data_IF_237879596350
#
_entry.id   IF_237879596350
#
_cell.length_a   1.000
_cell.length_b   1.000
_cell.length_c   1.000
_cell.angle_alpha   90.00
_cell.angle_beta   90.00
_cell.angle_gamma   90.00
#
_symmetry.space_group_name_H-M   'P 1'
#
loop_
_entity.id
_entity.type
_entity.pdbx_description
1 polymer ?
#
# COMPACT_ATOMS: atom_id res chain seq x y z
N UNK A 1 34.39 4.09 -16.55
CA UNK A 1 33.08 3.49 -15.89
C UNK A 1 33.01 4.18 -14.83
N UNK A 2 31.94 5.34 -15.02
CA UNK A 2 31.57 5.96 -14.01
C UNK A 2 30.57 5.32 -12.66
N UNK A 3 30.27 5.16 -11.33
CA UNK A 3 29.16 4.70 -10.62
C UNK A 3 28.37 5.61 -10.69
N UNK A 4 27.34 5.17 -11.82
CA UNK A 4 25.69 5.61 -11.50
C UNK A 4 25.52 5.68 -10.36
N UNK A 5 25.23 6.52 -9.56
CA UNK A 5 24.80 6.96 -8.48
C UNK A 5 22.95 7.08 -8.43
N UNK A 6 23.03 5.75 -7.78
CA UNK A 6 21.89 5.62 -7.10
C UNK A 6 20.76 6.78 -6.45
N UNK A 7 20.22 7.53 -7.19
CA UNK A 7 19.61 8.71 -6.72
C UNK A 7 18.50 8.42 -5.62
N UNK A 8 18.45 7.78 -4.79
CA UNK A 8 17.86 7.55 -3.46
C UNK A 8 16.29 8.67 -3.68
N UNK A 9 15.45 8.33 -4.02
CA UNK A 9 14.42 9.22 -4.20
C UNK A 9 13.75 8.92 -2.76
N UNK A 10 14.19 10.05 -1.78
CA UNK A 10 13.62 10.36 -0.48
C UNK A 10 12.07 10.77 -0.78
N UNK A 11 11.19 10.80 -1.12
CA UNK A 11 9.49 11.39 -0.91
C UNK A 11 9.58 11.77 0.66
N UNK A 12 10.51 11.80 0.91
CA UNK A 12 10.13 12.77 2.91
C UNK A 12 9.50 13.85 3.10
N UNK A 13 8.60 13.58 3.56
CA UNK A 13 7.67 14.98 4.66
C UNK A 13 7.37 16.13 3.68
N UNK A 14 6.11 16.08 3.22
CA UNK A 14 5.16 16.83 3.75
C UNK A 14 3.79 16.44 3.49
N UNK A 15 2.63 15.89 4.01
CA UNK A 15 1.63 15.87 3.96
C UNK A 15 1.01 15.73 2.25
N UNK A 16 1.48 14.61 1.59
CA UNK A 16 1.17 13.81 0.76
C UNK A 16 1.34 12.05 0.52
N UNK A 17 0.92 11.20 1.30
CA UNK A 17 1.47 9.87 1.72
C UNK A 17 2.04 9.15 1.06
N UNK A 18 3.25 8.60 0.97
CA UNK A 18 3.62 7.23 0.20
C UNK A 18 5.15 7.16 0.11
N UNK A 19 4.71 6.85 2.05
CA UNK A 19 6.23 6.38 2.49
C UNK A 19 6.57 5.29 1.62
N UNK A 20 7.70 4.87 0.88
CA UNK A 20 8.15 3.47 -0.20
C UNK A 20 9.44 3.48 1.03
N UNK A 21 8.53 2.39 2.15
CA UNK A 21 9.81 1.04 2.82
C UNK A 21 9.72 0.76 1.88
N UNK A 22 11.25 0.57 1.02
CA UNK A 22 11.75 0.41 0.46
C UNK A 22 12.88 -1.06 1.16
N UNK A 23 12.20 -2.50 0.89
CA UNK A 23 12.83 -3.70 1.01
C UNK A 23 13.49 -3.38 -0.21
N UNK A 24 15.43 -3.27 -0.01
CA UNK A 24 16.27 -3.75 -0.41
C UNK A 24 16.55 -5.21 -1.34
N UNK A 25 15.85 -4.77 -2.67
CA UNK A 25 16.11 -6.41 -3.18
C UNK A 25 17.61 -6.75 -3.63
N UNK A 26 18.46 -7.26 -2.98
CA UNK A 26 19.76 -8.07 -3.39
C UNK A 26 19.46 -8.64 -4.68
N UNK A 27 19.94 -8.12 -5.55
CA UNK A 27 20.11 -8.76 -7.35
C UNK A 27 21.28 -9.80 -7.01
N UNK A 28 21.14 -10.71 -6.46
CA UNK A 28 21.98 -11.81 -6.52
C UNK A 28 22.14 -12.84 -7.77
N UNK A 29 22.88 -12.76 -8.61
CA UNK A 29 23.34 -13.50 -9.41
C UNK A 29 22.81 -14.67 -9.90
N UNK A 30 23.11 -15.17 -11.45
CA UNK A 30 22.78 -16.38 -11.89
C UNK A 30 21.78 -17.69 -11.78
N UNK A 31 20.70 -17.06 -12.99
CA UNK A 31 19.74 -17.46 -13.27
C UNK A 31 18.89 -17.05 -14.51
N UNK A 32 17.54 -17.35 -15.33
CA UNK A 32 16.67 -16.63 -16.08
C UNK A 32 16.14 -15.25 -15.22
N UNK A 33 16.30 -14.50 -15.79
CA UNK A 33 16.38 -13.08 -15.29
C UNK A 33 14.51 -12.95 -15.00
N UNK A 34 14.04 -12.54 -13.70
CA UNK A 34 12.83 -12.61 -13.58
C UNK A 34 12.45 -11.17 -14.27
N UNK A 35 11.12 -10.74 -13.94
CA UNK A 35 10.10 -9.73 -14.78
C UNK A 35 10.20 -8.66 -13.92
N UNK A 36 10.20 -7.65 -14.04
CA UNK A 36 9.87 -6.43 -12.71
C UNK A 36 8.27 -6.96 -11.97
N UNK A 37 7.10 -7.36 -12.70
CA UNK A 37 6.82 -7.59 -12.26
C UNK A 37 6.41 -8.75 -10.87
N UNK A 38 6.94 -9.81 -11.29
CA UNK A 38 7.55 -10.95 -10.61
C UNK A 38 8.47 -10.93 -9.39
N UNK A 39 9.09 -9.64 -9.50
CA UNK A 39 10.02 -9.44 -8.64
C UNK A 39 8.99 -8.15 -7.59
N UNK A 40 8.49 -7.52 -8.10
CA UNK A 40 7.49 -6.75 -6.93
C UNK A 40 6.44 -7.13 -6.31
N UNK A 41 5.89 -8.70 -6.90
CA UNK A 41 5.31 -9.29 -6.59
C UNK A 41 5.49 -9.74 -5.34
N UNK A 42 6.27 -10.20 -5.24
CA UNK A 42 7.06 -10.62 -3.96
C UNK A 42 7.51 -9.75 -2.46
N UNK A 43 7.33 -8.73 -2.94
CA UNK A 43 7.45 -7.87 -1.66
C UNK A 43 5.93 -7.90 -1.11
N UNK A 44 5.84 -8.71 0.16
CA UNK A 44 4.65 -9.00 0.87
C UNK A 44 4.22 -7.86 1.66
N UNK A 45 5.04 -6.32 1.93
CA UNK A 45 4.39 -5.28 2.30
C UNK A 45 3.46 -4.51 0.85
N UNK A 46 3.25 -5.05 -0.13
CA UNK A 46 3.43 -4.29 -1.44
C UNK A 46 1.96 -5.17 -2.16
N UNK A 47 1.11 -4.62 -3.32
CA UNK A 47 0.41 -5.11 -4.28
C UNK A 47 0.39 -4.04 -5.45
N UNK A 48 0.77 -5.09 -6.24
CA UNK A 48 0.70 -4.79 -7.50
C UNK A 48 -0.73 -4.04 -8.24
N UNK A 49 -0.43 -3.07 -9.09
CA UNK A 49 -2.04 -2.44 -8.94
C UNK A 49 -2.94 -2.77 -10.01
N UNK A 50 -3.80 -3.25 -9.78
CA UNK A 50 -4.94 -3.58 -10.91
C UNK A 50 -5.25 -2.62 -11.77
N UNK A 51 -5.32 -2.32 -12.36
CA UNK A 51 -5.60 -1.60 -13.59
C UNK A 51 -7.22 -1.15 -13.90
N UNK A 52 -8.00 -1.86 -13.47
CA UNK A 52 -9.72 -1.48 -12.69
C UNK A 52 -9.86 -1.20 -11.47
N UNK A 53 -9.54 -1.84 -10.79
CA UNK A 53 -9.87 -1.92 -9.12
C UNK A 53 -9.16 -0.96 -8.33
N UNK A 54 -8.01 -0.49 -8.78
CA UNK A 54 -7.31 0.50 -8.09
C UNK A 54 -7.47 1.87 -8.47
N UNK A 55 -8.51 1.94 -9.00
CA UNK A 55 -8.82 4.09 -9.51
C UNK A 55 -8.45 4.73 -8.91
N UNK A 56 -9.02 4.91 -6.94
CA UNK A 56 -8.81 5.58 -6.22
C UNK A 56 -6.68 5.90 -5.95
N UNK A 57 -6.40 4.85 -6.25
CA UNK A 57 -4.93 4.66 -5.75
C UNK A 57 -4.26 5.55 -6.81
N UNK A 58 -4.96 4.89 -8.47
CA UNK A 58 -3.82 5.61 -9.42
C UNK A 58 -4.51 6.90 -8.82
N UNK A 59 -5.72 8.04 -8.62
CA UNK A 59 -5.91 9.15 -8.80
C UNK A 59 -4.59 9.79 -7.88
N UNK A 60 -4.19 9.17 -6.88
CA UNK A 60 -3.55 9.60 -5.92
C UNK A 60 -2.03 9.54 -6.26
N UNK A 61 -1.66 8.63 -7.15
CA UNK A 61 -0.15 8.26 -7.91
C UNK A 61 -0.27 9.50 -9.06
N UNK A 62 -0.90 9.86 -9.63
CA UNK A 62 -1.32 10.89 -10.46
C UNK A 62 -0.49 12.32 -10.11
N UNK A 63 -1.44 12.42 -8.80
CA UNK A 63 -0.94 13.71 -7.64
C UNK A 63 0.50 13.74 -7.29
N UNK A 64 0.83 12.80 -6.84
CA UNK A 64 2.27 12.70 -6.17
C UNK A 64 3.16 12.56 -7.38
N UNK A 65 2.97 12.10 -8.81
CA UNK A 65 3.54 12.07 -9.85
C UNK A 65 3.80 13.78 -10.05
N UNK A 66 3.18 13.75 -10.05
CA UNK A 66 2.60 15.95 -10.73
C UNK A 66 3.31 16.54 -9.66
N UNK A 67 3.92 16.13 -8.43
CA UNK A 67 4.28 16.70 -7.23
C UNK A 67 5.75 16.68 -7.00
N UNK A 68 6.36 15.64 -8.18
CA UNK A 68 7.66 15.02 -8.03
C UNK A 68 8.67 15.25 -8.77
N UNK A 69 10.35 15.14 -8.69
CA UNK A 69 11.36 15.89 -9.92
C UNK A 69 11.19 14.04 -11.09
N UNK A 70 10.20 13.31 -10.79
CA UNK A 70 10.07 12.10 -11.79
C UNK A 70 10.14 12.13 -13.40
N UNK A 71 10.70 11.94 -14.11
CA UNK A 71 10.67 11.96 -15.63
C UNK A 71 10.66 10.49 -16.27
N UNK A 72 10.44 9.62 -15.61
CA UNK A 72 10.75 7.76 -15.67
C UNK A 72 9.28 7.60 -16.92
N UNK A 73 8.04 8.57 -16.84
CA UNK A 73 6.62 8.31 -17.82
C UNK A 73 6.84 9.15 -18.75
N UNK A 74 6.97 9.16 -19.36
CA UNK A 74 6.84 10.11 -21.12
C UNK A 74 5.44 10.50 -21.31
N UNK A 75 5.15 11.48 -20.75
CA UNK A 75 3.54 12.33 -20.93
C UNK A 75 3.76 13.15 -22.31
N UNK A 76 2.46 12.89 -23.17
CA UNK A 76 2.30 14.58 -23.97
C UNK A 76 1.89 15.12 -23.32
N UNK A 77 1.80 15.79 -22.21
CA UNK A 77 1.59 17.13 -21.97
C UNK A 77 2.72 17.33 -20.77
N UNK A 78 2.38 18.74 -19.32
CA UNK A 78 3.63 18.82 -18.79
C UNK A 78 3.51 17.71 -18.00
N UNK A 79 2.28 17.08 -17.24
CA UNK A 79 2.21 15.64 -16.51
C UNK A 79 1.66 14.65 -17.12
N UNK A 80 2.15 13.63 -16.65
CA UNK A 80 1.43 12.33 -17.07
C UNK A 80 -0.08 11.97 -16.84
N UNK A 81 -0.90 11.45 -17.43
CA UNK A 81 -2.54 11.14 -17.02
C UNK A 81 -2.29 9.45 -16.38
N UNK A 82 -3.40 9.64 -15.71
CA UNK A 82 -3.63 8.02 -15.45
C UNK A 82 -3.50 7.31 -16.31
N UNK A 83 -3.77 7.00 -17.36
CA UNK A 83 -3.51 6.14 -18.59
C UNK A 83 -2.37 5.79 -18.90
N UNK A 84 -1.40 7.51 -18.64
CA UNK A 84 -0.24 7.32 -19.36
C UNK A 84 0.82 6.24 -18.35
N UNK A 85 0.34 6.65 -17.21
CA UNK A 85 1.10 5.61 -15.62
C UNK A 85 0.71 4.19 -15.96
N UNK A 86 -1.03 4.18 -16.29
CA UNK A 86 -1.25 2.55 -16.34
C UNK A 86 -0.51 2.07 -17.57
N UNK A 87 0.27 2.63 -18.50
CA UNK A 87 0.05 2.59 -20.11
C UNK A 87 1.76 1.96 -19.97
N UNK A 88 2.62 2.41 -19.28
CA UNK A 88 3.66 2.34 -18.12
C UNK A 88 4.00 0.80 -17.56
N UNK A 89 2.86 0.90 -16.65
CA UNK A 89 3.14 -0.24 -16.18
C UNK A 89 2.50 -1.31 -17.27
N UNK A 90 1.36 -1.61 -17.74
CA UNK A 90 2.02 -2.71 -19.21
C UNK A 90 2.84 -3.09 -19.87
N UNK A 91 3.14 -1.72 -20.33
CA UNK A 91 4.80 -2.22 -21.19
C UNK A 91 5.48 -2.83 -20.84
N UNK A 92 5.78 -2.57 -19.48
CA UNK A 92 7.27 -2.83 -18.67
C UNK A 92 6.69 -4.36 -18.07
N UNK A 93 5.78 -4.73 -17.74
CA UNK A 93 5.77 -5.53 -16.41
C UNK A 93 6.08 -7.14 -16.59
N UNK A 94 6.43 -7.61 -18.03
CA UNK A 94 7.40 -8.82 -18.56
C UNK A 94 8.54 -8.01 -18.69
N UNK A 95 9.16 -6.97 -18.42
CA UNK A 95 10.44 -6.32 -18.76
C UNK A 95 11.55 -6.92 -17.54
N UNK A 96 12.60 -7.26 -17.91
CA UNK A 96 13.72 -7.85 -16.82
C UNK A 96 14.85 -6.57 -17.01
N UNK A 97 14.70 -5.82 -17.08
CA UNK A 97 15.54 -4.48 -17.11
C UNK A 97 15.70 -3.89 -15.73
N UNK A 98 16.42 -4.30 -14.89
CA UNK A 98 17.01 -4.08 -13.29
C UNK A 98 16.98 -2.41 -13.40
N UNK A 99 16.90 -1.65 -14.07
CA UNK A 99 17.06 -0.80 -14.06
C UNK A 99 15.62 0.62 -14.24
N UNK A 100 14.78 0.10 -14.73
CA UNK A 100 13.41 -0.08 -14.16
C UNK A 100 12.93 0.06 -12.96
N UNK A 101 13.09 -1.36 -12.46
CA UNK A 101 12.83 -1.63 -11.71
C UNK A 101 12.25 -0.66 -10.57
N UNK A 102 12.71 -0.02 -9.45
CA UNK A 102 12.66 1.32 -8.61
C UNK A 102 10.94 2.15 -9.41
N UNK A 103 11.34 2.23 -10.64
CA UNK A 103 10.41 3.18 -11.15
C UNK A 103 9.08 2.52 -11.59
N UNK A 104 9.35 1.01 -11.78
CA UNK A 104 8.11 0.53 -11.80
C UNK A 104 7.53 -0.12 -10.33
N UNK A 105 8.10 -0.50 -9.36
CA UNK A 105 7.60 -0.21 -8.19
C UNK A 105 6.72 0.56 -7.62
N UNK A 106 7.22 1.66 -7.94
CA UNK A 106 7.03 3.20 -7.46
C UNK A 106 5.90 3.42 -8.41
N UNK A 107 5.71 3.27 -9.60
CA UNK A 107 4.68 3.40 -10.21
C UNK A 107 3.32 2.47 -10.37
N UNK A 108 4.28 1.71 -10.58
CA UNK A 108 2.89 -0.07 -11.00
C UNK A 108 2.46 -0.91 -9.80
N UNK A 109 3.29 -0.16 -8.49
CA UNK A 109 2.60 -1.03 -7.13
C UNK A 109 2.40 -0.18 -5.98
N UNK A 110 1.79 -0.46 -4.96
CA UNK A 110 1.66 0.14 -3.66
C UNK A 110 1.97 -0.29 -2.54
N UNK A 111 2.14 0.12 -1.24
CA UNK A 111 2.11 -0.45 -0.23
C UNK A 111 0.84 -0.90 -0.03
N UNK A 112 0.57 -2.04 0.63
CA UNK A 112 -0.36 -2.19 1.36
C UNK A 112 -1.16 -1.72 2.98
N UNK A 113 -1.91 -1.76 3.08
CA UNK A 113 -2.18 -1.30 4.54
C UNK A 113 -1.13 -1.87 5.98
N UNK A 114 -1.03 -3.03 5.39
CA UNK A 114 0.01 -3.16 6.62
C UNK A 114 1.27 -3.37 6.59
N UNK A 115 1.53 -2.91 5.48
CA UNK A 115 3.58 -2.66 5.41
C UNK A 115 3.02 -1.44 5.44
N UNK A 116 2.07 -0.13 5.01
CA UNK A 116 1.86 0.96 5.31
C UNK A 116 2.17 1.59 7.08
N UNK A 117 1.41 0.63 7.63
CA UNK A 117 1.37 1.07 9.41
C UNK A 117 2.61 0.24 9.71
N UNK A 118 3.02 -1.02 9.40
CA UNK A 118 4.59 -0.98 9.52
C UNK A 118 5.66 -0.30 9.57
N UNK A 119 5.88 0.44 8.64
CA UNK A 119 6.19 1.19 8.15
C UNK A 119 6.05 2.99 8.97
N UNK A 120 5.17 2.82 9.89
CA UNK A 120 5.12 3.89 11.16
C UNK A 120 5.75 3.55 11.86
N UNK A 121 6.62 5.06 13.06
CA UNK A 121 7.38 4.57 13.64
C UNK A 121 6.79 4.00 15.21
N UNK A 122 5.35 4.13 15.07
CA UNK A 122 4.85 4.29 16.68
C UNK A 122 3.64 3.07 16.55
N UNK A 123 3.63 1.84 15.68
CA UNK A 123 2.37 1.16 15.28
C UNK A 123 2.68 0.05 14.57
N UNK A 124 2.40 -1.36 15.20
CA UNK A 124 2.42 -2.34 13.93
C UNK A 124 1.04 -3.00 14.12
N UNK A 125 1.32 -3.69 12.43
CA UNK A 125 -0.33 -4.55 12.39
C UNK A 125 -0.35 -5.36 13.41
N UNK A 126 -1.45 -5.95 14.32
CA UNK A 126 -1.65 -6.90 14.85
C UNK A 126 -1.57 -8.41 14.21
N UNK A 127 -0.73 -9.20 14.33
CA UNK A 127 -0.50 -10.45 13.32
C UNK A 127 -1.71 -12.15 14.31
N UNK A 128 -1.99 -11.50 15.85
CA UNK A 128 -2.51 -12.82 16.42
C UNK A 128 -3.56 -13.23 16.23
N UNK A 129 -3.50 -14.66 15.64
CA UNK A 129 -4.56 -15.75 15.92
C UNK A 129 -5.33 -16.09 17.15
N UNK A 130 -4.90 -15.46 17.87
CA UNK A 130 -5.64 -16.20 19.35
C UNK A 130 -6.29 -14.57 19.40
N UNK A 131 -8.01 -14.72 20.08
CA UNK A 131 -8.95 -13.80 19.95
C UNK A 131 -8.59 -13.16 21.45
N UNK A 132 -8.04 -13.39 22.53
CA UNK A 132 -7.52 -13.21 23.62
C UNK A 132 -6.98 -11.13 23.47
N UNK A 133 -6.31 -11.71 22.22
CA UNK A 133 -5.20 -10.48 21.74
C UNK A 133 -5.55 -9.13 21.12
N UNK A 134 -6.99 -9.64 21.01
CA UNK A 134 -7.55 -8.55 20.09
C UNK A 134 -8.62 -7.63 21.22
N UNK A 135 -8.86 -8.16 22.40
CA UNK A 135 -9.77 -7.56 23.21
C UNK A 135 -9.76 -6.22 23.36
N UNK A 136 -8.47 -5.61 23.46
CA UNK A 136 -8.29 -3.97 23.53
C UNK A 136 -8.14 -3.98 22.24
N UNK A 137 -8.18 -4.10 21.34
CA UNK A 137 -8.71 -3.41 19.59
C UNK A 137 -10.32 -3.49 19.75
N UNK A 138 -10.86 -4.53 20.10
CA UNK A 138 -12.84 -4.45 20.34
C UNK A 138 -12.87 -3.19 20.92
N UNK A 139 -12.12 -3.74 22.64
CA UNK A 139 -13.22 -2.31 23.44
C UNK A 139 -12.78 -0.71 22.65
N UNK A 140 -11.56 -0.77 21.90
CA UNK A 140 -11.49 0.34 20.98
C UNK A 140 -12.54 0.77 19.98
N UNK A 141 -12.78 -0.29 19.43
CA UNK A 141 -14.16 -0.05 18.58
C UNK A 141 -15.28 0.24 19.01
N UNK A 142 -15.58 -0.64 20.46
CA UNK A 142 -16.88 -0.22 20.83
C UNK A 142 -16.71 0.91 21.80
N UNK A 143 -15.76 2.09 21.67
CA UNK A 143 -15.75 3.26 22.15
C UNK A 143 -15.90 4.25 21.42
N UNK A 144 -15.60 3.73 19.79
CA UNK A 144 -15.61 4.52 19.03
C UNK A 144 -16.89 5.32 18.61
N UNK A 145 -16.07 7.00 18.39
CA UNK A 145 -17.14 7.79 18.06
C UNK A 145 -17.95 8.17 16.72
N UNK A 146 -17.23 7.64 15.53
CA UNK A 146 -16.92 7.82 14.40
C UNK A 146 -17.70 6.51 13.84
N UNK A 147 -18.99 6.81 13.47
CA UNK A 147 -19.91 6.17 12.55
C UNK A 147 -19.25 5.94 11.32
N UNK A 148 -18.68 6.25 10.54
CA UNK A 148 -18.11 6.50 9.22
C UNK A 148 -17.09 5.19 9.49
N UNK A 149 -16.61 4.80 10.55
CA UNK A 149 -15.44 3.57 10.77
C UNK A 149 -15.69 2.40 11.34
N UNK A 150 -17.24 1.93 10.50
CA UNK A 150 -18.07 0.98 10.84
C UNK A 150 -17.06 -0.37 10.34
N UNK A 151 -16.45 -0.97 10.87
CA UNK A 151 -16.13 -2.40 9.64
C UNK A 151 -17.66 -3.30 9.39
N UNK A 152 -17.29 -3.42 7.91
CA UNK A 152 -18.56 -3.98 7.39
C UNK A 152 -17.98 -5.56 6.95
N UNK A 153 -18.85 -6.63 7.67
CA UNK A 153 -18.37 -8.21 6.97
C UNK A 153 -18.69 -7.85 5.27
N UNK A 154 -17.74 -8.84 4.85
CA UNK A 154 -17.83 -9.50 3.61
C UNK A 154 -19.32 -10.05 3.24
N UNK A 155 -19.73 -9.12 2.34
CA UNK A 155 -21.23 -9.34 1.46
C UNK A 155 -22.37 -8.95 2.49
N UNK A 156 -21.74 -8.34 3.36
CA UNK A 156 -22.78 -6.98 4.00
C UNK A 156 -22.77 -5.26 3.69
N UNK A 157 -24.19 -4.79 4.04
CA UNK A 157 -23.84 -3.81 3.01
C UNK A 157 -23.97 -2.55 4.22
N UNK A 158 -24.36 -2.87 5.57
CA UNK A 158 -24.18 -2.00 7.25
C UNK A 158 -23.17 -2.58 7.63
N UNK A 159 -22.28 -1.72 8.49
CA UNK A 159 -21.25 -1.66 9.07
C UNK A 159 -21.91 -2.52 10.87
N UNK A 160 -20.80 -3.06 11.53
CA UNK A 160 -21.40 -4.11 13.15
C UNK A 160 -21.49 -2.95 13.58
N UNK A 161 -22.29 -2.99 14.21
CA UNK A 161 -22.85 -2.21 15.68
C UNK A 161 -21.73 -2.27 16.53
N UNK A 162 -21.43 -1.15 17.18
CA UNK A 162 -20.21 -0.84 18.65
C UNK A 162 -20.48 -2.21 19.24
N UNK A 163 -21.64 -2.27 19.73
CA UNK A 163 -21.54 -3.22 21.04
C UNK A 163 -21.86 -4.52 20.49
N UNK A 164 -21.80 -4.96 18.97
CA UNK A 164 -21.70 -6.18 18.37
C UNK A 164 -20.72 -6.76 18.14
N UNK A 165 -19.70 -6.53 17.90
CA UNK A 165 -18.24 -6.78 17.42
C UNK A 165 -17.70 -7.99 18.40
N UNK A 166 -16.91 -8.65 17.52
CA UNK A 166 -16.54 -9.63 18.02
C UNK A 166 -14.89 -9.60 17.51
N UNK A 167 -14.19 -10.54 18.78
CA UNK A 167 -13.18 -10.39 18.63
C UNK A 167 -12.13 -10.68 16.94
N UNK A 168 -13.20 -11.99 16.75
CA UNK A 168 -13.44 -12.81 15.38
C UNK A 168 -13.36 -12.15 14.23
N UNK A 169 -14.78 -11.21 14.48
CA UNK A 169 -14.74 -10.31 13.55
C UNK A 169 -13.74 -9.08 12.59
N UNK A 170 -12.98 -8.27 13.97
CA UNK A 170 -11.28 -7.73 13.61
C UNK A 170 -10.67 -8.65 13.19
N UNK A 171 -10.34 -9.88 13.82
CA UNK A 171 -9.14 -10.57 12.90
C UNK A 171 -9.68 -10.96 11.63
N UNK A 172 -10.89 -11.22 10.90
CA UNK A 172 -11.25 -11.38 9.49
C UNK A 172 -11.30 -10.38 8.85
N UNK A 173 -11.68 -8.76 9.35
CA UNK A 173 -11.82 -7.79 8.87
C UNK A 173 -10.40 -7.20 8.34
N UNK A 174 -9.77 -7.33 9.88
CA UNK A 174 -7.89 -7.36 9.42
C UNK A 174 -7.25 -7.89 8.89
N UNK A 175 -7.13 -9.56 8.82
CA UNK A 175 -6.65 -10.16 8.17
C UNK A 175 -7.00 -9.83 6.49
N UNK A 176 -8.48 -9.44 5.74
CA UNK A 176 -8.16 -8.66 4.36
C UNK A 176 -7.67 -8.02 4.18
N UNK A 177 -7.77 -6.69 4.97
CA UNK A 177 -7.50 -5.23 5.10
C UNK A 177 -6.09 -5.41 4.83
N UNK A 178 -5.35 -6.39 5.26
CA UNK A 178 -3.54 -6.25 5.68
C UNK A 178 -3.41 -5.90 3.71
N UNK A 179 -3.91 -6.73 3.08
CA UNK A 179 -3.44 -6.60 1.87
C UNK A 179 -4.09 -5.92 0.68
N UNK A 180 -5.06 -4.98 1.00
CA UNK A 180 -5.84 -3.87 0.43
C UNK A 180 -4.89 -2.65 0.35
N UNK A 181 -4.47 -2.38 -1.37
CA UNK A 181 -3.92 -1.24 -1.68
C UNK A 181 -4.06 0.17 -0.77
N UNK A 182 -3.00 0.88 -0.11
CA UNK A 182 -3.22 1.92 0.23
C UNK A 182 -3.42 3.36 -0.41
N UNK A 183 -4.41 3.95 -0.47
CA UNK A 183 -4.72 5.13 -0.82
C UNK A 183 -3.63 6.17 -0.33
N UNK A 184 -4.52 6.65 0.53
CA UNK A 184 -4.16 7.68 1.15
C UNK A 184 -4.07 7.83 3.27
N UNK A 185 -3.83 8.83 4.10
CA UNK A 185 -3.88 8.66 5.18
C UNK A 185 -5.43 9.03 5.54
N UNK A 186 -6.62 9.72 4.45
CA UNK A 186 -7.81 10.06 4.87
C UNK A 186 -9.19 9.22 4.45
N UNK A 187 -8.32 8.09 3.93
CA UNK A 187 -9.04 6.63 3.42
C UNK A 187 -9.54 6.06 4.25
N UNK A 188 -11.13 5.73 3.98
CA UNK A 188 -11.67 5.01 5.50
C UNK A 188 -11.20 3.55 5.94
N UNK A 189 -10.84 2.93 5.00
CA UNK A 189 -10.31 1.72 4.97
C UNK A 189 -9.10 1.82 5.54
N UNK A 190 -7.92 2.88 5.65
CA UNK A 190 -6.59 3.13 6.38
C UNK A 190 -7.24 3.38 7.36
N UNK A 191 -7.90 4.87 7.61
CA UNK A 191 -8.23 4.83 9.28
C UNK A 191 -8.88 4.03 9.84
N UNK A 192 -9.85 2.94 9.39
CA UNK A 192 -10.09 1.90 10.10
C UNK A 192 -9.30 1.19 10.45
N UNK A 193 -8.31 0.60 9.35
CA UNK A 193 -7.32 -0.21 9.85
C UNK A 193 -6.20 0.45 10.71
N UNK A 194 -5.49 1.45 10.60
CA UNK A 194 -4.55 2.06 11.96
C UNK A 194 -4.99 2.42 13.06
N UNK A 195 -6.79 2.25 13.05
CA UNK A 195 -7.54 2.43 14.32
C UNK A 195 -7.61 1.02 15.07
N UNK A 196 -7.80 -0.09 14.38
CA UNK A 196 -8.55 -0.99 15.12
C UNK A 196 -7.87 -2.81 14.43
N UNK A 197 -6.63 -2.21 13.31
CA UNK A 197 -5.96 -3.48 12.92
C UNK A 197 -4.21 -3.14 13.64
N UNK A 198 -4.20 -2.49 14.97
CA UNK A 198 -2.62 -2.04 15.48
C UNK A 198 -2.53 -2.01 16.46
N UNK A 199 -1.27 -2.48 17.08
CA UNK A 199 -0.80 -2.37 18.72
C UNK A 199 0.34 -1.21 18.53
N UNK A 200 0.54 -0.67 19.95
CA UNK A 200 1.77 -0.25 19.74
C UNK A 200 2.92 -0.92 19.87
N UNK A 201 4.60 -0.24 18.91
CA UNK A 201 5.12 -1.00 18.74
C UNK A 201 5.87 -1.06 20.21
#
# INVERSE_FOLDING_TARGET
>A
MMPTKATLISLSSVGVGGSIAGGAYLLHTRGEKESLHSLVSKEKDRVILDYEKHDKVWGVLVTEYSSSNSTTIKAKGDKPTKEEIIKFCRDHESSTDESLFEAYKLWCSRSNLQGKINSSGTKKWLTSNQSKDWEANKNAYNTNNSENLLIIKNGESTGIQKNSIKEQDLMEWCGNASSMAFVNEQDDDYKRADKFCTVSK
#
